data_IF_240999225977
#
_entry.id   IF_240999225977
#
_cell.length_a   1.000
_cell.length_b   1.000
_cell.length_c   1.000
_cell.angle_alpha   90.00
_cell.angle_beta   90.00
_cell.angle_gamma   90.00
#
_symmetry.space_group_name_H-M   'P 1'
#
loop_
_entity.id
_entity.type
_entity.pdbx_description
1 polymer ?
#
# COMPACT_ATOMS: atom_id res chain seq x y z
N UNK A 1 9.65 1.05 1.32
CA UNK A 1 9.26 2.36 2.04
C UNK A 1 10.62 2.82 2.31
N UNK A 2 11.35 1.82 3.13
CA UNK A 2 12.66 1.85 3.19
C UNK A 2 13.87 2.52 2.81
N UNK A 3 13.79 2.77 1.17
CA UNK A 3 14.44 2.80 0.18
C UNK A 3 14.48 4.69 0.05
N UNK A 4 13.77 5.12 0.02
CA UNK A 4 13.10 6.60 0.49
C UNK A 4 12.61 7.45 1.58
N UNK A 5 13.64 7.10 2.42
CA UNK A 5 13.57 8.05 3.96
C UNK A 5 14.89 8.80 4.17
N UNK A 6 14.54 10.12 4.96
CA UNK A 6 15.51 10.73 5.12
C UNK A 6 17.12 9.97 5.80
N UNK A 7 16.88 9.14 6.56
CA UNK A 7 17.85 7.94 6.67
C UNK A 7 18.66 7.36 5.40
N UNK A 8 18.33 7.13 4.35
CA UNK A 8 18.76 6.81 2.98
C UNK A 8 19.34 7.95 2.25
N UNK A 9 18.87 9.38 2.60
CA UNK A 9 19.35 10.43 2.38
C UNK A 9 20.94 10.42 3.11
N UNK A 10 20.88 10.80 4.53
CA UNK A 10 21.64 10.90 5.14
C UNK A 10 22.55 10.00 5.37
N UNK A 11 22.61 8.55 5.35
CA UNK A 11 23.47 7.44 5.01
C UNK A 11 24.06 7.48 3.49
N UNK A 12 23.61 8.02 2.41
CA UNK A 12 24.03 8.27 0.98
C UNK A 12 25.35 8.98 1.30
N UNK A 13 24.98 10.24 1.79
CA UNK A 13 26.54 11.20 2.06
C UNK A 13 27.20 10.78 2.82
N UNK A 14 26.80 10.18 3.65
CA UNK A 14 27.87 9.65 5.34
C UNK A 14 28.98 8.80 4.13
N UNK A 15 28.71 7.57 3.72
CA UNK A 15 28.77 6.27 3.23
C UNK A 15 29.22 6.40 1.71
N UNK A 16 29.24 7.45 0.99
CA UNK A 16 29.54 8.07 -0.34
C UNK A 16 28.78 7.55 -1.44
N UNK A 17 27.60 6.85 -1.40
CA UNK A 17 26.45 6.21 -2.06
C UNK A 17 25.02 7.26 -1.96
N UNK A 18 25.53 8.39 -2.19
CA UNK A 18 24.73 9.49 -2.22
C UNK A 18 24.12 8.91 -3.76
N UNK A 19 24.45 8.85 -4.99
CA UNK A 19 24.44 8.75 -6.24
C UNK A 19 23.09 7.84 -7.06
N UNK A 20 23.61 6.98 -5.57
CA UNK A 20 21.99 5.78 -5.93
C UNK A 20 21.11 5.90 -4.70
N UNK A 21 21.23 6.24 -3.24
CA UNK A 21 20.03 6.33 -2.53
C UNK A 21 19.86 7.85 -2.31
N UNK A 22 20.35 8.81 -2.60
CA UNK A 22 20.02 10.36 -2.16
C UNK A 22 19.35 11.20 -3.40
N UNK A 23 19.95 10.30 -4.77
CA UNK A 23 19.25 11.41 -5.77
C UNK A 23 17.95 10.42 -5.54
N UNK A 24 17.47 9.27 -5.52
CA UNK A 24 16.00 9.06 -5.14
C UNK A 24 15.29 9.72 -4.37
N UNK A 25 15.95 9.95 -3.22
CA UNK A 25 14.80 11.06 -2.08
C UNK A 25 14.59 12.55 -3.03
N UNK A 26 15.44 13.03 -3.60
CA UNK A 26 14.97 14.11 -4.06
C UNK A 26 14.49 14.07 -5.13
N UNK A 27 14.29 13.07 -6.28
CA UNK A 27 13.29 12.94 -7.56
C UNK A 27 12.29 12.35 -6.93
N UNK A 28 12.01 11.59 -5.72
CA UNK A 28 10.52 11.48 -4.92
C UNK A 28 10.03 13.01 -4.36
N UNK A 29 10.23 13.75 -3.67
CA UNK A 29 10.78 15.10 -3.78
C UNK A 29 9.35 15.57 -4.64
N UNK A 30 10.12 15.87 -5.98
CA UNK A 30 10.05 16.57 -7.05
C UNK A 30 8.92 15.39 -7.73
N UNK A 31 8.54 14.23 -7.59
CA UNK A 31 7.17 13.03 -7.66
C UNK A 31 6.12 14.09 -7.11
N UNK A 32 6.26 14.53 -5.59
CA UNK A 32 5.35 14.54 -4.77
C UNK A 32 4.73 15.69 -5.18
N UNK A 33 5.49 16.90 -5.25
CA UNK A 33 5.13 18.04 -5.40
C UNK A 33 4.51 17.86 -7.33
N UNK A 34 5.27 17.63 -8.09
CA UNK A 34 4.40 17.32 -9.09
C UNK A 34 3.03 16.67 -9.10
N UNK A 35 2.64 16.00 -8.51
CA UNK A 35 1.46 14.65 -8.34
C UNK A 35 0.49 16.15 -7.73
N UNK A 36 0.87 16.77 -7.25
CA UNK A 36 0.17 17.85 -5.97
C UNK A 36 -0.41 18.95 -6.72
N UNK A 37 0.82 19.42 -7.57
CA UNK A 37 0.16 20.80 -8.40
C UNK A 37 -0.29 20.09 -9.59
N UNK A 38 -0.57 19.14 -9.79
CA UNK A 38 -1.55 18.02 -11.07
C UNK A 38 -2.93 18.15 -10.71
N UNK A 39 -2.80 17.89 -9.30
CA UNK A 39 -4.14 17.49 -8.67
C UNK A 39 -5.38 18.73 -8.33
N UNK A 40 -3.87 19.88 -8.11
CA UNK A 40 -4.84 21.23 -7.79
C UNK A 40 -4.85 21.77 -9.37
N UNK A 41 -4.15 21.49 -10.76
CA UNK A 41 -4.69 22.07 -11.58
C UNK A 41 -5.81 21.04 -12.20
N UNK A 42 -6.42 19.95 -11.70
CA UNK A 42 -7.36 19.13 -12.13
C UNK A 42 -6.88 17.92 -13.28
N UNK A 43 -6.16 18.05 -13.27
CA UNK A 43 -5.13 16.92 -14.79
C UNK A 43 -5.62 15.70 -14.53
N UNK A 44 -5.97 15.15 -15.22
CA UNK A 44 -6.70 13.25 -15.27
C UNK A 44 -5.90 12.77 -15.26
N UNK A 45 -5.78 11.66 -14.14
CA UNK A 45 -5.39 10.66 -14.11
C UNK A 45 -3.46 11.38 -13.61
N UNK A 46 -3.58 12.27 -12.49
CA UNK A 46 -2.29 13.04 -12.00
C UNK A 46 -1.41 11.90 -11.03
N UNK A 47 -1.78 10.78 -10.93
CA UNK A 47 -1.56 10.21 -10.28
C UNK A 47 -0.26 9.10 -10.93
N UNK A 48 -0.74 8.72 -12.46
CA UNK A 48 -0.59 7.95 -13.46
C UNK A 48 0.81 9.07 -13.48
N UNK A 49 0.49 10.09 -14.16
CA UNK A 49 1.61 11.27 -14.91
C UNK A 49 2.70 11.32 -14.11
N UNK A 50 2.74 11.43 -12.89
CA UNK A 50 3.66 11.23 -11.78
C UNK A 50 4.60 10.58 -11.66
N UNK A 51 4.16 9.35 -11.44
CA UNK A 51 4.46 8.26 -11.98
C UNK A 51 5.63 8.14 -13.02
N UNK A 52 5.03 8.61 -14.00
CA UNK A 52 5.90 8.33 -15.06
C UNK A 52 6.63 9.34 -15.51
N UNK A 53 6.64 10.80 -14.87
CA UNK A 53 7.51 12.24 -14.81
C UNK A 53 8.95 11.58 -14.15
N UNK A 54 8.74 11.29 -12.65
CA UNK A 54 9.52 10.67 -11.49
C UNK A 54 10.11 10.15 -12.35
N UNK A 55 9.99 8.63 -13.17
CA UNK A 55 10.59 7.58 -13.74
C UNK A 55 11.07 8.28 -14.61
N UNK A 56 10.86 8.84 -15.59
CA UNK A 56 11.50 9.14 -16.57
C UNK A 56 13.03 10.37 -16.48
N UNK A 57 12.19 11.32 -15.41
CA UNK A 57 13.61 12.20 -14.86
C UNK A 57 14.36 10.76 -14.18
N UNK A 58 14.46 10.28 -13.16
CA UNK A 58 15.25 9.29 -13.10
C UNK A 58 16.22 8.20 -14.11
N UNK A 59 15.34 7.67 -15.15
CA UNK A 59 16.05 7.76 -16.29
C UNK A 59 17.28 8.52 -16.62
N UNK A 60 16.91 10.20 -17.16
CA UNK A 60 17.48 11.10 -17.33
C UNK A 60 18.88 11.54 -16.39
N UNK A 61 18.15 10.88 -14.49
CA UNK A 61 19.78 11.05 -13.91
C UNK A 61 20.56 10.29 -13.68
N UNK A 62 20.49 8.83 -14.31
CA UNK A 62 20.68 7.95 -14.96
C UNK A 62 21.88 7.95 -15.86
N UNK A 63 21.25 8.25 -17.45
CA UNK A 63 21.79 8.64 -18.30
C UNK A 63 23.07 9.87 -17.61
N UNK A 64 22.95 10.47 -17.12
CA UNK A 64 23.77 11.81 -16.75
C UNK A 64 24.91 10.96 -15.81
N UNK A 65 24.53 10.19 -15.35
CA UNK A 65 25.62 9.43 -14.30
C UNK A 65 25.13 10.68 -13.12
N UNK A 66 24.13 11.23 -12.71
CA UNK A 66 23.83 11.56 -11.39
C UNK A 66 23.66 10.69 -10.91
N UNK A 67 22.62 9.59 -11.28
CA UNK A 67 22.03 8.34 -10.91
C UNK A 67 22.96 7.21 -11.30
N UNK A 68 23.48 6.39 -9.88
CA UNK A 68 24.17 5.11 -10.41
C UNK A 68 23.38 4.00 -9.60
N UNK A 69 23.05 2.71 -10.38
CA UNK A 69 22.68 2.08 -10.08
C UNK A 69 23.65 0.68 -8.96
N UNK A 70 22.92 0.42 -8.28
CA UNK A 70 23.69 -0.74 -7.28
C UNK A 70 22.77 -1.99 -6.93
N UNK A 71 23.00 -2.43 -7.19
CA UNK A 71 22.55 -4.22 -6.97
C UNK A 71 22.31 -4.76 -5.72
N UNK A 72 23.50 -4.60 -5.46
CA UNK A 72 23.60 -4.58 -3.33
C UNK A 72 22.94 -4.06 -2.99
N UNK A 73 22.62 -2.63 -2.64
CA UNK A 73 21.75 -2.13 -2.26
C UNK A 73 20.31 -1.86 -2.28
N UNK A 74 19.90 -2.91 -2.92
CA UNK A 74 18.36 -3.07 -4.05
C UNK A 74 17.89 -1.75 -5.15
N UNK A 75 19.20 -0.83 -5.78
CA UNK A 75 18.74 0.16 -6.34
C UNK A 75 19.23 -0.41 -7.87
N UNK A 76 18.13 -0.88 -8.63
CA UNK A 76 17.93 -1.60 -10.18
C UNK A 76 18.45 -0.41 -10.83
N UNK A 77 18.81 -0.81 -12.62
CA UNK A 77 18.80 0.10 -13.52
C UNK A 77 17.21 0.61 -13.97
N UNK A 78 17.04 1.31 -14.13
CA UNK A 78 15.67 2.40 -14.56
C UNK A 78 15.82 1.99 -16.28
N UNK A 79 16.73 1.59 -16.63
CA UNK A 79 16.16 1.50 -18.30
C UNK A 79 15.61 0.01 -18.78
N UNK A 80 14.69 -0.03 -19.51
CA UNK A 80 13.97 -1.56 -19.70
C UNK A 80 14.51 -2.14 -20.37
N UNK A 81 15.54 -3.34 -19.88
CA UNK A 81 16.15 -4.33 -21.42
C UNK A 81 15.54 -4.58 -22.18
N UNK A 82 14.26 -5.18 -21.81
CA UNK A 82 13.08 -5.91 -22.68
C UNK A 82 11.38 -4.96 -22.44
N UNK A 83 10.61 -4.93 -23.37
CA UNK A 83 8.93 -4.54 -22.92
C UNK A 83 8.17 -5.39 -22.99
N UNK A 84 8.42 -6.80 -23.38
CA UNK A 84 7.49 -7.72 -23.73
C UNK A 84 8.16 -9.04 -23.16
N UNK A 85 7.78 -9.80 -22.13
CA UNK A 85 8.01 -11.06 -22.07
C UNK A 85 6.72 -12.13 -21.78
N UNK A 86 7.23 -13.53 -21.68
CA UNK A 86 6.14 -14.25 -21.73
C UNK A 86 5.69 -14.17 -19.55
N UNK A 87 4.92 -14.40 -19.22
CA UNK A 87 4.60 -14.65 -18.20
C UNK A 87 5.23 -16.34 -18.06
N UNK A 88 6.25 -16.13 -16.61
CA UNK A 88 6.67 -17.34 -15.91
C UNK A 88 5.46 -18.28 -15.73
N UNK A 89 6.20 -19.52 -15.92
CA UNK A 89 4.94 -20.77 -15.33
C UNK A 89 4.77 -20.52 -14.18
N UNK A 90 3.57 -20.57 -13.65
CA UNK A 90 2.70 -21.08 -11.64
C UNK A 90 3.16 -21.98 -11.38
N UNK A 91 3.97 -23.16 -11.92
CA UNK A 91 3.72 -24.61 -11.58
C UNK A 91 4.38 -24.62 -10.31
N UNK A 92 5.76 -23.98 -9.83
CA UNK A 92 6.20 -24.33 -9.06
C UNK A 92 5.67 -23.60 -7.86
N UNK A 93 4.82 -23.05 -7.43
CA UNK A 93 4.12 -22.67 -6.58
C UNK A 93 2.77 -22.44 -6.45
N UNK A 94 2.38 -23.10 -7.77
CA UNK A 94 0.19 -23.20 -7.60
C UNK A 94 0.23 -24.85 -6.59
N UNK A 95 -0.52 -24.77 -6.04
CA UNK A 95 -1.13 -25.52 -4.67
C UNK A 95 -0.33 -26.30 -3.79
N UNK A 96 0.99 -25.35 -3.27
CA UNK A 96 2.19 -25.78 -2.48
C UNK A 96 2.09 -25.89 -1.14
N UNK A 97 0.80 -26.81 -0.80
CA UNK A 97 0.96 -26.90 0.43
C UNK A 97 1.64 -27.76 1.59
N UNK A 98 2.30 -27.37 2.33
CA UNK A 98 2.99 -28.56 3.09
C UNK A 98 2.06 -28.42 4.51
N UNK A 99 0.82 -29.37 4.74
CA UNK A 99 -0.04 -30.20 5.62
C UNK A 99 1.02 -30.51 7.21
N UNK A 100 2.24 -31.24 6.40
CA UNK A 100 3.24 -31.90 7.46
C UNK A 100 3.72 -30.67 8.51
N UNK A 101 3.96 -29.97 7.83
CA UNK A 101 4.57 -28.50 8.74
C UNK A 101 3.58 -28.17 9.31
N UNK A 102 2.57 -28.15 9.28
CA UNK A 102 1.24 -27.73 10.47
C UNK A 102 0.74 -28.71 11.39
N UNK A 103 0.95 -30.04 10.74
CA UNK A 103 0.60 -30.94 12.01
C UNK A 103 1.71 -31.42 12.98
N UNK A 104 3.09 -30.07 12.48
CA UNK A 104 4.61 -30.78 13.75
C UNK A 104 4.58 -29.82 14.45
N UNK A 105 3.43 -28.48 13.93
CA UNK A 105 3.77 -26.96 14.66
C UNK A 105 2.18 -26.35 15.26
N UNK A 106 1.17 -27.37 15.46
CA UNK A 106 -0.29 -26.73 15.24
C UNK A 106 -0.53 -25.56 16.46
N UNK A 107 0.59 -25.28 17.43
CA UNK A 107 0.12 -24.59 18.22
C UNK A 107 0.75 -22.84 17.72
N UNK A 108 1.76 -23.03 16.84
CA UNK A 108 2.38 -21.77 16.02
C UNK A 108 1.54 -21.57 15.23
N UNK A 109 1.00 -22.30 14.39
CA UNK A 109 0.28 -22.58 13.40
C UNK A 109 -1.15 -21.59 13.60
N UNK A 110 -1.78 -21.88 14.99
CA UNK A 110 -2.96 -21.44 15.17
C UNK A 110 -2.65 -20.26 15.25
N UNK A 111 -1.66 -19.60 16.29
CA UNK A 111 -1.34 -18.09 16.32
C UNK A 111 -0.68 -17.36 15.54
N UNK A 112 -0.03 -17.84 14.41
CA UNK A 112 0.12 -17.15 12.95
C UNK A 112 -1.39 -16.88 12.20
N UNK A 113 -1.82 -18.05 12.34
CA UNK A 113 -3.19 -17.66 11.88
C UNK A 113 -3.96 -16.81 12.25
N UNK A 114 -4.24 -16.60 13.55
CA UNK A 114 -5.22 -15.46 13.92
C UNK A 114 -4.60 -14.83 14.08
N UNK A 115 -3.20 -14.07 14.02
CA UNK A 115 -2.36 -12.88 14.00
C UNK A 115 -2.77 -12.23 12.04
N UNK A 116 -2.30 -13.19 10.95
CA UNK A 116 -3.00 -12.95 10.11
C UNK A 116 -3.95 -12.35 9.74
N UNK A 117 -5.28 -13.22 10.19
CA UNK A 117 -6.62 -12.78 10.15
C UNK A 117 -7.38 -11.96 10.74
N UNK A 118 -6.18 -11.50 12.19
CA UNK A 118 -6.95 -10.29 12.36
C UNK A 118 -6.26 -8.94 11.29
N UNK A 119 -4.77 -8.82 10.88
CA UNK A 119 -4.41 -8.13 10.21
C UNK A 119 -5.31 -7.52 9.06
N UNK A 120 -5.52 -9.07 8.25
CA UNK A 120 -6.13 -8.97 7.19
C UNK A 120 -7.60 -8.65 6.93
N UNK A 121 -8.63 -8.84 8.09
CA UNK A 121 -9.93 -8.03 8.47
C UNK A 121 -9.64 -6.78 8.69
N UNK A 122 -8.57 -6.21 9.47
CA UNK A 122 -8.81 -4.95 9.92
C UNK A 122 -8.22 -3.79 8.47
N UNK A 123 -7.28 -4.69 7.60
CA UNK A 123 -6.63 -3.70 6.78
C UNK A 123 -7.80 -3.67 5.87
N UNK A 124 -8.31 -4.78 5.54
CA UNK A 124 -9.27 -4.60 4.66
C UNK A 124 -10.85 -3.64 4.97
N UNK A 125 -11.23 -4.20 6.40
CA UNK A 125 -12.03 -3.25 6.72
C UNK A 125 -11.72 -1.59 6.71
N UNK A 126 -10.63 -0.89 7.25
CA UNK A 126 -9.93 0.73 7.29
C UNK A 126 -9.99 0.95 5.79
N UNK A 127 -9.43 0.26 4.92
CA UNK A 127 -9.70 0.39 3.41
C UNK A 127 -11.09 0.36 2.35
N UNK A 128 -11.41 -0.19 2.90
CA UNK A 128 -13.43 -0.39 2.22
C UNK A 128 -13.82 0.89 2.38
N UNK A 129 -13.43 0.90 3.90
CA UNK A 129 -14.62 2.17 4.63
C UNK A 129 -14.14 3.16 4.36
N UNK A 130 -12.61 3.57 4.19
CA UNK A 130 -11.71 4.75 3.65
C UNK A 130 -12.32 4.94 1.90
N UNK A 131 -12.43 4.05 1.19
CA UNK A 131 -13.28 4.05 0.23
C UNK A 131 -14.54 4.49 -0.20
N UNK A 132 -14.78 3.85 0.55
CA UNK A 132 -16.75 4.29 0.85
C UNK A 132 -16.99 4.86 1.20
N UNK A 133 -16.62 5.55 1.94
CA UNK A 133 -16.69 7.32 2.77
C UNK A 133 -16.28 8.45 1.60
N UNK A 134 -15.29 8.20 0.39
CA UNK A 134 -14.52 8.75 -0.38
C UNK A 134 -15.81 8.94 -1.51
N UNK A 135 -16.33 7.33 -1.52
CA UNK A 135 -17.27 7.40 -2.66
C UNK A 135 -18.54 7.93 -2.31
N UNK A 136 -19.23 8.48 -1.53
CA UNK A 136 -20.42 8.65 -1.10
C UNK A 136 -21.23 7.04 -0.71
N UNK A 137 -20.61 6.33 -0.70
CA UNK A 137 -21.58 4.98 0.09
C UNK A 137 -21.85 4.48 1.08
N UNK A 138 -21.45 5.08 2.41
CA UNK A 138 -21.78 4.87 3.72
C UNK A 138 -23.01 5.29 3.64
N UNK A 139 -23.25 5.11 4.99
CA UNK A 139 -25.08 5.36 5.29
C UNK A 139 -24.98 6.35 5.95
N UNK A 140 -26.70 6.44 7.04
CA UNK A 140 -26.42 7.78 7.56
C UNK A 140 -25.60 7.48 8.93
N UNK A 141 -26.12 6.26 9.44
CA UNK A 141 -24.70 5.72 10.34
C UNK A 141 -23.16 5.56 9.97
N UNK A 142 -22.60 6.16 8.79
CA UNK A 142 -21.19 5.78 8.68
C UNK A 142 -21.25 3.94 8.09
N UNK A 143 -22.15 3.10 7.98
CA UNK A 143 -22.05 1.79 7.88
C UNK A 143 -22.10 1.60 6.20
N UNK A 144 -20.98 0.70 5.95
CA UNK A 144 -21.27 0.36 4.36
C UNK A 144 -21.95 -0.87 4.40
N UNK A 145 -23.57 -0.35 3.42
CA UNK A 145 -24.46 -1.32 3.13
C UNK A 145 -23.69 -2.30 2.41
N UNK A 146 -23.98 -3.92 1.77
CA UNK A 146 -23.51 -4.79 1.76
C UNK A 146 -22.19 -5.43 2.03
N UNK A 147 -21.32 -4.52 3.15
CA UNK A 147 -20.18 -5.24 3.76
C UNK A 147 -19.83 -6.54 3.39
N UNK A 148 -20.62 -7.47 3.61
CA UNK A 148 -20.84 -8.96 4.24
C UNK A 148 -20.35 -9.44 2.24
N UNK A 149 -20.89 -8.94 1.08
CA UNK A 149 -20.39 -9.04 0.03
C UNK A 149 -19.11 -8.94 -0.42
N UNK A 150 -18.72 -7.89 0.46
CA UNK A 150 -16.89 -7.46 0.14
C UNK A 150 -16.21 -8.03 0.92
N UNK A 151 -16.47 -8.22 2.21
CA UNK A 151 -15.18 -9.26 2.73
C UNK A 151 -15.43 -10.74 2.17
N UNK A 152 -16.82 -10.77 2.05
CA UNK A 152 -16.99 -12.29 0.82
C UNK A 152 -15.87 -12.50 -0.16
N UNK A 153 -16.05 -11.24 -0.89
CA UNK A 153 -14.82 -10.93 -2.17
C UNK A 153 -13.57 -11.30 -1.76
N UNK A 154 -13.16 -10.42 -1.06
CA UNK A 154 -11.43 -10.23 -0.21
C UNK A 154 -11.46 -11.38 0.04
N UNK A 155 -11.98 -12.43 0.68
CA UNK A 155 -11.68 -13.53 1.63
C UNK A 155 -11.46 -14.95 -0.28
N UNK A 156 -12.55 -14.85 -0.69
CA UNK A 156 -12.58 -15.81 -2.03
C UNK A 156 -11.30 -15.26 -2.89
N UNK A 157 -10.99 -13.97 -3.10
CA UNK A 157 -9.41 -13.59 -3.63
C UNK A 157 -8.33 -14.01 -2.83
N UNK A 158 -7.94 -13.78 -1.56
CA UNK A 158 -7.22 -14.45 -0.90
C UNK A 158 -7.02 -15.74 -0.86
N UNK A 159 -7.84 -16.74 -0.59
CA UNK A 159 -7.88 -18.15 -0.86
C UNK A 159 -7.88 -18.91 -2.45
N UNK A 160 -7.61 -17.73 -3.45
CA UNK A 160 -7.76 -18.00 -4.93
C UNK A 160 -5.92 -17.91 -5.22
N UNK A 161 -5.30 -16.75 -4.73
CA UNK A 161 -4.32 -16.13 -4.04
C UNK A 161 -3.47 -17.52 -3.56
N UNK A 162 -3.79 -18.20 -2.34
CA UNK A 162 -3.14 -18.94 -1.85
C UNK A 162 -2.89 -20.21 -2.75
N UNK A 163 -4.11 -20.67 -3.11
CA UNK A 163 -3.91 -21.56 -4.34
C UNK A 163 -2.97 -21.64 -5.16
N UNK A 164 -2.51 -20.26 -6.06
CA UNK A 164 -1.97 -19.65 -7.29
C UNK A 164 -0.47 -19.55 -6.37
N UNK A 165 -0.40 -19.48 -4.90
CA UNK A 165 0.47 -19.61 -4.05
C UNK A 165 1.82 -18.20 -4.07
N UNK A 166 0.70 -17.02 -4.26
CA UNK A 166 0.98 -15.45 -4.09
C UNK A 166 0.61 -14.98 -2.84
N UNK A 167 1.19 -14.01 -2.16
CA UNK A 167 0.79 -13.34 -0.89
C UNK A 167 -0.72 -13.05 -1.11
N UNK A 168 -1.58 -12.87 0.34
CA UNK A 168 -2.76 -12.47 0.25
C UNK A 168 -3.47 -11.40 -0.56
N UNK A 169 -4.42 -11.24 -1.08
CA UNK A 169 -5.29 -10.46 -2.47
C UNK A 169 -6.16 -9.83 -1.28
N UNK A 170 -5.97 -8.64 -0.89
CA UNK A 170 -6.94 -7.60 -0.30
C UNK A 170 -6.86 -6.28 -1.07
N UNK A 171 -7.91 -5.38 -0.30
CA UNK A 171 -8.29 -4.35 -0.69
C UNK A 171 -7.39 -3.27 -1.03
N UNK A 172 -6.68 -2.45 -1.89
CA UNK A 172 -5.81 -1.55 -2.15
C UNK A 172 -6.49 0.02 -1.52
N UNK A 173 -5.84 0.57 -0.78
CA UNK A 173 -6.11 2.12 -0.69
C UNK A 173 -6.06 3.01 -2.23
N UNK A 174 -5.43 2.86 -3.18
CA UNK A 174 -4.81 3.13 -4.54
C UNK A 174 -6.27 3.16 -4.99
N UNK A 175 -7.40 2.03 -4.82
CA UNK A 175 -8.31 2.45 -5.52
C UNK A 175 -9.45 3.95 -5.23
N UNK A 176 -8.74 4.22 -4.18
CA UNK A 176 -9.59 5.66 -3.66
C UNK A 176 -8.97 6.68 -4.78
N UNK A 177 -7.73 6.14 -5.53
CA UNK A 177 -7.71 6.96 -6.74
C UNK A 177 -7.83 7.22 -8.05
N UNK A 178 -8.62 5.98 -8.61
CA UNK A 178 -9.97 5.33 -9.31
C UNK A 178 -11.40 6.21 -8.88
N UNK A 179 -11.67 6.29 -7.67
CA UNK A 179 -13.01 6.98 -7.02
C UNK A 179 -13.14 8.22 -7.16
N UNK A 180 -11.25 8.81 -7.21
CA UNK A 180 -11.68 10.18 -7.45
C UNK A 180 -11.75 10.52 -9.04
N UNK A 181 -11.47 9.68 -9.36
CA UNK A 181 -11.52 10.13 -11.19
C UNK A 181 -12.76 9.62 -11.68
N UNK A 182 -13.62 9.29 -10.51
CA UNK A 182 -15.37 8.88 -10.93
C UNK A 182 -15.49 7.62 -11.17
N UNK A 183 -14.48 6.76 -10.58
CA UNK A 183 -14.90 5.22 -10.62
C UNK A 183 -16.18 5.11 -9.66
N UNK A 184 -16.96 4.17 -10.27
CA UNK A 184 -18.22 3.94 -8.92
C UNK A 184 -18.87 2.77 -9.69
N UNK A 185 -18.71 1.78 -10.23
CA UNK A 185 -19.45 0.91 -10.42
C UNK A 185 -18.17 -0.86 -10.74
N UNK A 186 -18.58 -1.98 -10.80
CA UNK A 186 -18.14 -3.04 -10.70
C UNK A 186 -17.26 -3.10 -12.13
N UNK A 187 -17.31 -2.37 -13.15
CA UNK A 187 -16.71 -2.12 -14.35
C UNK A 187 -15.53 -1.89 -14.08
N UNK A 188 -15.07 -0.80 -13.01
CA UNK A 188 -13.66 -0.26 -12.94
C UNK A 188 -13.05 -1.52 -12.39
N UNK A 189 -13.49 -1.72 -11.56
CA UNK A 189 -12.66 -3.41 -10.96
C UNK A 189 -12.66 -4.34 -12.22
N UNK A 190 -13.23 -4.76 -13.06
CA UNK A 190 -13.31 -5.74 -14.04
C UNK A 190 -11.89 -5.33 -15.17
N UNK A 191 -12.00 -3.73 -15.39
CA UNK A 191 -11.18 -2.97 -16.19
C UNK A 191 -9.99 -3.16 -15.79
N UNK A 192 -9.34 -2.82 -14.16
CA UNK A 192 -7.94 -2.61 -13.26
C UNK A 192 -7.64 -4.28 -13.64
N UNK A 193 -8.86 -5.28 -13.71
CA UNK A 193 -8.20 -6.54 -13.64
C UNK A 193 -7.42 -6.50 -15.36
N UNK A 194 -8.78 -6.60 -16.06
CA UNK A 194 -8.11 -6.90 -16.90
C UNK A 194 -6.52 -6.03 -17.38
N UNK A 195 -5.98 -4.90 -17.07
CA UNK A 195 -5.13 -4.22 -17.68
C UNK A 195 -3.84 -4.93 -16.16
N UNK A 196 -4.13 -5.85 -15.22
CA UNK A 196 -3.28 -5.92 -14.75
C UNK A 196 -2.77 -7.56 -15.65
N UNK A 197 -3.90 -8.36 -15.87
CA UNK A 197 -3.65 -9.94 -16.55
C UNK A 197 -2.85 -9.16 -18.03
N UNK A 198 -3.10 -8.05 -18.55
CA UNK A 198 -2.20 -7.74 -19.59
C UNK A 198 -1.12 -6.98 -19.51
N UNK A 199 -0.93 -6.62 -18.22
CA UNK A 199 0.73 -6.18 -17.14
C UNK A 199 1.94 -7.13 -17.23
N UNK A 200 1.10 -8.69 -17.10
CA UNK A 200 1.77 -9.93 -17.09
C UNK A 200 2.66 -9.93 -17.93
N UNK A 201 2.61 -9.61 -19.30
CA UNK A 201 3.24 -9.73 -20.59
C UNK A 201 4.22 -8.29 -20.46
N UNK A 202 3.88 -7.12 -19.94
CA UNK A 202 4.52 -5.84 -19.70
C UNK A 202 5.33 -5.82 -18.83
N UNK A 203 5.90 -6.83 -17.77
CA UNK A 203 6.27 -7.17 -16.51
C UNK A 203 7.61 -6.51 -16.71
N UNK A 204 8.71 -6.77 -17.76
CA UNK A 204 10.25 -6.08 -17.63
C UNK A 204 10.07 -4.77 -17.80
N UNK A 205 9.08 -4.23 -18.27
CA UNK A 205 9.03 -2.73 -18.13
C UNK A 205 8.03 -2.38 -16.82
N UNK A 206 7.65 -3.20 -16.07
CA UNK A 206 6.64 -2.44 -14.84
C UNK A 206 7.74 -2.88 -13.41
N UNK A 207 9.06 -3.60 -14.19
CA UNK A 207 9.65 -4.10 -12.79
C UNK A 207 10.95 -3.30 -12.68
N UNK A 208 10.85 -1.88 -13.89
CA UNK A 208 12.18 -1.02 -13.58
C UNK A 208 11.50 0.38 -13.67
N UNK A 209 10.46 0.51 -12.82
CA UNK A 209 9.76 1.34 -12.13
C UNK A 209 10.50 1.54 -10.71
N UNK A 210 11.02 2.23 -10.19
CA UNK A 210 11.76 2.54 -9.02
C UNK A 210 10.51 2.59 -7.83
N UNK A 211 11.25 2.36 -6.69
CA UNK A 211 10.37 2.78 -5.31
C UNK A 211 10.09 4.51 -5.13
N UNK A 212 11.26 4.98 -5.73
CA UNK A 212 11.08 6.57 -5.25
C UNK A 212 10.02 7.05 -6.71
N UNK A 213 9.86 6.45 -7.57
CA UNK A 213 8.90 6.93 -8.57
C UNK A 213 7.50 6.76 -8.23
N UNK A 214 7.13 5.42 -6.98
CA UNK A 214 5.04 5.06 -7.03
C UNK A 214 5.62 5.58 -5.33
N UNK A 215 6.18 5.80 -4.97
CA UNK A 215 6.56 6.49 -3.10
C UNK A 215 5.95 7.94 -3.69
N UNK A 216 6.02 8.80 -4.43
CA UNK A 216 4.82 10.01 -4.13
C UNK A 216 3.79 9.85 -4.22
N UNK A 217 3.16 8.82 -5.22
CA UNK A 217 1.64 8.54 -5.42
C UNK A 217 1.25 7.61 -3.88
N UNK A 218 1.58 7.46 -3.66
CA UNK A 218 1.68 6.58 -1.93
C UNK A 218 1.34 7.56 -0.86
N UNK A 219 2.45 8.55 -1.11
CA UNK A 219 2.30 9.71 -0.02
C UNK A 219 1.35 10.22 -0.33
N UNK A 220 0.85 10.49 -1.74
CA UNK A 220 -0.21 11.58 -2.06
C UNK A 220 -1.74 10.80 -1.57
N UNK A 221 -1.80 9.36 -1.61
CA UNK A 221 -2.84 8.42 -1.80
C UNK A 221 -2.91 8.69 0.01
N UNK A 222 -2.01 8.62 0.84
CA UNK A 222 -2.08 8.52 2.12
C UNK A 222 -2.48 9.87 2.71
N UNK A 223 -2.53 10.96 2.34
CA UNK A 223 -2.76 12.42 2.49
C UNK A 223 -3.78 12.23 2.18
N UNK A 224 -4.71 11.97 1.14
CA UNK A 224 -6.48 11.98 0.81
C UNK A 224 -6.53 11.02 1.84
N UNK A 225 -6.32 10.11 2.34
CA UNK A 225 -7.20 8.94 2.75
C UNK A 225 -7.17 9.71 4.21
N UNK A 226 -6.39 10.35 5.25
CA UNK A 226 -6.06 11.50 6.71
C UNK A 226 -7.31 12.24 6.67
N UNK A 227 -7.72 12.54 5.34
CA UNK A 227 -9.38 13.53 5.64
C UNK A 227 -9.98 12.41 6.50
N UNK A 228 -10.53 11.46 6.69
CA UNK A 228 -11.55 10.75 7.17
C UNK A 228 -10.57 10.69 8.90
N UNK A 229 -9.59 11.27 9.27
CA UNK A 229 -9.25 11.76 10.67
C UNK A 229 -9.94 12.67 11.32
N UNK A 230 -10.90 13.09 10.50
CA UNK A 230 -11.36 14.53 11.21
C UNK A 230 -13.05 13.84 11.58
N UNK A 231 -13.51 12.59 11.19
CA UNK A 231 -14.59 11.96 11.84
C UNK A 231 -14.36 11.09 13.30
N UNK A 232 -13.03 11.06 13.51
CA UNK A 232 -12.91 10.86 14.86
C UNK A 232 -13.41 11.63 16.44
N UNK A 233 -14.28 11.51 17.05
CA UNK A 233 -14.78 12.33 18.19
C UNK A 233 -13.75 12.69 19.10
N UNK A 234 -13.18 13.64 18.52
CA UNK A 234 -11.86 13.82 19.30
C UNK A 234 -12.42 14.89 20.53
N UNK A 235 -13.31 15.13 20.42
CA UNK A 235 -14.12 15.41 22.54
C UNK A 235 -13.97 14.67 23.39
N UNK A 236 -14.25 13.17 22.81
CA UNK A 236 -14.07 12.16 23.70
C UNK A 236 -13.46 11.73 24.13
N UNK A 237 -12.37 11.93 25.03
CA UNK A 237 -10.57 11.35 25.05
C UNK A 237 -11.08 10.12 25.35
N UNK A 238 -12.12 9.68 25.63
CA UNK A 238 -12.15 7.87 25.83
C UNK A 238 -12.11 6.84 24.69
N UNK A 239 -12.45 7.60 23.13
CA UNK A 239 -12.12 7.37 21.93
C UNK A 239 -11.17 8.17 21.22
N UNK A 240 -10.70 8.84 21.14
CA UNK A 240 -9.84 9.91 21.14
C UNK A 240 -8.33 10.17 21.07
N UNK A 241 -8.20 9.27 22.47
CA UNK A 241 -6.65 8.80 22.75
C UNK A 241 -6.64 7.37 22.43
N UNK A 242 -7.04 6.50 22.08
CA UNK A 242 -7.03 4.63 21.63
C UNK A 242 -6.98 5.10 19.65
N UNK A 243 -7.33 6.22 19.78
CA UNK A 243 -7.57 6.62 18.41
C UNK A 243 -5.36 7.29 17.70
N UNK A 244 -5.51 7.93 18.71
CA UNK A 244 -4.17 8.58 18.75
C UNK A 244 -2.80 7.80 19.02
N UNK A 245 -3.06 7.17 19.69
CA UNK A 245 -2.30 6.10 20.14
C UNK A 245 -1.78 5.01 18.70
N UNK A 246 -3.23 4.43 18.08
CA UNK A 246 -3.28 3.66 17.08
C UNK A 246 -2.31 4.14 15.74
N UNK A 247 -2.93 5.30 15.46
CA UNK A 247 -2.55 6.30 14.24
C UNK A 247 -0.48 6.52 14.66
N UNK A 248 -0.47 7.04 16.43
CA UNK A 248 0.91 7.15 16.48
C UNK A 248 2.03 6.11 15.63
N UNK A 249 1.79 4.55 16.65
CA UNK A 249 1.82 3.14 16.72
C UNK A 249 2.59 2.86 15.35
N UNK A 250 1.12 3.14 14.41
CA UNK A 250 1.60 2.48 13.53
C UNK A 250 2.84 3.29 12.48
N UNK A 251 3.25 4.45 13.00
CA UNK A 251 4.26 5.27 12.37
C UNK A 251 5.38 4.63 13.21
N UNK A 252 5.65 4.74 14.30
CA UNK A 252 6.58 4.10 15.16
C UNK A 252 6.94 2.58 14.83
N UNK A 253 6.26 1.95 15.44
CA UNK A 253 6.50 0.49 15.04
C UNK A 253 6.86 -0.19 13.72
N UNK A 254 6.09 0.64 12.35
CA UNK A 254 6.22 0.63 11.07
C UNK A 254 5.66 -0.51 10.92
N UNK A 255 4.60 -1.33 11.46
CA UNK A 255 3.24 -1.93 11.61
C UNK A 255 2.10 -1.88 11.76
N UNK A 256 0.91 -2.29 11.03
CA UNK A 256 -0.32 -1.90 11.22
C UNK A 256 -1.04 -2.63 12.10
N UNK A 257 -0.37 -4.17 12.47
CA UNK A 257 -1.02 -4.69 13.31
C UNK A 257 -0.50 -4.20 15.04
N UNK A 258 1.13 -3.94 15.29
CA UNK A 258 1.16 -3.43 16.23
C UNK A 258 0.14 -1.77 16.36
N UNK A 259 0.00 -0.77 15.70
CA UNK A 259 -0.75 0.09 15.80
C UNK A 259 -2.29 -0.22 16.15
N UNK A 260 -2.70 -0.85 15.56
CA UNK A 260 -3.84 -0.90 16.21
C UNK A 260 -3.74 -2.05 17.32
N UNK A 261 -3.10 -3.07 17.63
CA UNK A 261 -3.32 -3.87 18.55
C UNK A 261 -2.50 -2.86 20.38
N UNK A 262 -2.17 -1.96 19.85
CA UNK A 262 -2.25 -0.69 20.98
C UNK A 262 -3.19 0.07 21.04
N UNK A 263 -3.66 0.25 20.10
CA UNK A 263 -5.13 1.05 20.20
C UNK A 263 -6.13 0.34 20.66
N UNK A 264 -6.10 -0.47 20.35
CA UNK A 264 -6.95 -1.74 20.84
C UNK A 264 -6.86 -1.71 22.80
N UNK A 265 -5.64 -2.40 22.89
CA UNK A 265 -4.92 -1.95 24.33
C UNK A 265 -5.67 -0.90 25.35
N UNK A 266 -5.35 -0.02 24.61
CA UNK A 266 -5.49 1.52 25.15
C UNK A 266 -7.24 2.14 25.41
N UNK A 267 -8.16 1.09 24.47
CA UNK A 267 -9.46 1.41 24.41
C UNK A 267 -9.63 0.75 25.52
N UNK A 268 -9.29 -0.42 25.52
CA UNK A 268 -10.30 -1.12 26.59
C UNK A 268 -9.70 -0.89 27.97
N UNK A 269 -8.37 -0.45 28.16
CA UNK A 269 -7.88 -0.36 29.60
C UNK A 269 -8.33 0.86 30.04
N UNK A 270 -8.69 2.02 29.08
CA UNK A 270 -9.28 3.34 29.53
C UNK A 270 -11.29 2.68 29.65
N UNK A 271 -11.50 1.66 29.10
CA UNK A 271 -13.10 1.80 29.51
C UNK A 271 -13.32 0.95 30.42
N UNK A 272 -12.18 -0.14 30.60
CA UNK A 272 -12.51 -0.59 32.29
C UNK A 272 -12.19 0.05 33.03
N UNK A 273 -11.68 1.06 33.23
CA UNK A 273 -10.77 1.69 34.52
C UNK A 273 -11.83 2.83 34.77
N UNK A 274 -12.61 3.62 33.33
CA UNK A 274 -13.96 4.70 33.68
C UNK A 274 -14.90 3.53 34.06
N UNK A 275 -15.14 2.46 33.68
CA UNK A 275 -16.32 1.83 33.96
C UNK A 275 -17.42 1.89 33.02
N UNK A 276 -17.31 2.52 31.84
CA UNK A 276 -17.97 2.74 30.35
C UNK A 276 -17.88 1.26 29.40
#
# INVERSE_FOLDING_TARGET
>A
ATLVSLYSFTNGFANGTFASQGVGVILCMIGVVSIVVMLIKGVKGYMLWGILLTWVLGIICQLLGIYVPNPELGYYSLIPTAFFSMPNSIAPTFFQFDFAFVASHLANFVVVVFAFLFVDIFDTLGTVIGCASKANMLDKDGKLPKIKGVLLADAVGTTAGAILGTSTITTFVESSSGIAEGGRTGLTSVTTGILFLAALFLSPLFLTIPSFATAPALIVVGFLMMQQVVNIEWNDITKAFPSFVCITMMGFAYSISEGIAFGFISYTFIHVITGK
#
